data_IF_912592561382
#
_entry.id   IF_912592561382
#
_cell.length_a   1.000
_cell.length_b   1.000
_cell.length_c   1.000
_cell.angle_alpha   90.00
_cell.angle_beta   90.00
_cell.angle_gamma   90.00
#
_symmetry.space_group_name_H-M   'P 1'
#
loop_
_entity.id
_entity.type
_entity.pdbx_description
1 polymer ?
#
# COMPACT_ATOMS: atom_id res chain seq x y z
N UNK A 1 -5.77 22.77 -27.32
CA UNK A 1 -5.56 21.05 -27.87
C UNK A 1 -4.54 20.99 -26.16
N UNK A 2 -2.94 21.27 -26.75
CA UNK A 2 -1.49 21.55 -25.84
C UNK A 2 -2.30 22.23 -24.17
N UNK A 3 -2.85 23.43 -24.60
CA UNK A 3 -3.76 24.23 -23.44
C UNK A 3 -4.55 23.46 -22.60
N UNK A 4 -5.56 22.98 -23.23
CA UNK A 4 -7.04 21.89 -22.82
C UNK A 4 -6.92 20.75 -22.61
N UNK A 5 -5.20 20.26 -22.65
CA UNK A 5 -4.77 18.89 -22.00
C UNK A 5 -4.29 19.30 -20.77
N UNK A 6 -3.63 20.86 -20.97
CA UNK A 6 -2.40 20.34 -19.37
C UNK A 6 -3.82 21.34 -18.16
N UNK A 7 -4.83 21.85 -19.28
CA UNK A 7 -6.31 22.37 -18.05
C UNK A 7 -6.79 21.36 -17.85
N UNK A 8 -7.01 19.93 -18.23
CA UNK A 8 -7.49 18.80 -18.00
C UNK A 8 -6.49 17.88 -16.99
N UNK A 9 -5.32 17.71 -17.17
CA UNK A 9 -4.45 17.32 -16.49
C UNK A 9 -4.29 17.73 -14.93
N UNK A 10 -4.25 19.15 -14.60
CA UNK A 10 -4.00 19.80 -13.58
C UNK A 10 -5.85 19.77 -12.49
N UNK A 11 -5.92 19.50 -13.10
CA UNK A 11 -7.66 18.95 -12.42
C UNK A 11 -7.07 18.08 -11.11
N UNK A 12 -7.01 18.61 -10.23
CA UNK A 12 -6.57 17.83 -9.07
C UNK A 12 -6.75 16.49 -8.68
N UNK A 13 -7.63 16.05 -8.84
CA UNK A 13 -8.52 14.76 -8.78
C UNK A 13 -7.84 13.73 -9.41
N UNK A 14 -7.38 14.18 -10.76
CA UNK A 14 -6.69 13.57 -11.86
C UNK A 14 -5.15 13.30 -11.96
N UNK A 15 -4.35 13.95 -11.01
CA UNK A 15 -2.99 14.07 -10.72
C UNK A 15 -3.36 13.18 -9.24
N UNK A 16 -3.77 13.32 -8.39
CA UNK A 16 -3.78 13.12 -7.10
C UNK A 16 -4.01 10.95 -7.26
N UNK A 17 -5.20 10.61 -8.47
CA UNK A 17 -4.91 9.50 -9.11
C UNK A 17 -3.70 9.10 -9.71
N UNK A 18 -3.84 9.79 -10.55
CA UNK A 18 -2.35 9.15 -11.33
C UNK A 18 -1.46 8.60 -10.23
N UNK A 19 -0.56 9.91 -9.24
CA UNK A 19 0.07 9.68 -8.40
C UNK A 19 -0.47 7.79 -7.51
N UNK A 20 -1.28 8.06 -7.26
CA UNK A 20 -1.94 6.79 -6.31
C UNK A 20 -1.74 5.29 -7.27
N UNK A 21 -2.00 5.65 -8.32
CA UNK A 21 -2.07 4.37 -9.24
C UNK A 21 -0.20 4.06 -9.51
N UNK A 22 0.80 5.00 -9.38
CA UNK A 22 1.60 4.35 -10.06
C UNK A 22 2.54 3.94 -8.58
N UNK A 23 2.19 5.10 -7.58
CA UNK A 23 2.71 4.28 -6.01
C UNK A 23 2.00 3.15 -5.92
N UNK A 24 0.75 2.95 -6.05
CA UNK A 24 0.16 1.66 -5.81
C UNK A 24 0.85 0.52 -6.40
N UNK A 25 1.41 0.51 -8.01
CA UNK A 25 2.25 0.01 -9.01
C UNK A 25 3.37 -0.87 -8.11
N UNK A 26 4.03 0.65 -8.14
CA UNK A 26 5.62 0.48 -7.54
C UNK A 26 5.61 -0.29 -6.21
N UNK A 27 5.07 -0.36 -5.39
CA UNK A 27 4.56 -0.82 -4.00
C UNK A 27 3.96 -2.36 -4.44
N UNK A 28 3.01 -2.69 -4.88
CA UNK A 28 3.37 -3.47 -5.26
C UNK A 28 4.42 -4.72 -6.17
N UNK A 29 5.00 -4.24 -7.10
CA UNK A 29 6.32 -4.91 -7.28
C UNK A 29 7.21 -4.92 -6.57
N UNK A 30 7.53 -4.56 -5.18
CA UNK A 30 8.27 -4.28 -4.27
C UNK A 30 7.41 -5.35 -3.31
N UNK A 31 6.62 -5.84 -2.98
CA UNK A 31 6.14 -6.68 -2.12
C UNK A 31 5.75 -7.90 -2.93
N UNK A 32 5.82 -8.08 -4.23
CA UNK A 32 6.23 -9.15 -4.73
C UNK A 32 7.03 -10.12 -5.31
N UNK A 33 8.50 -8.79 -5.37
CA UNK A 33 9.95 -9.15 -5.22
C UNK A 33 10.33 -9.99 -3.67
N UNK A 34 9.58 -9.16 -2.82
CA UNK A 34 9.86 -9.76 -1.18
C UNK A 34 9.34 -11.46 -1.46
N UNK A 35 8.28 -11.29 -1.46
CA UNK A 35 7.27 -12.80 -1.36
C UNK A 35 8.42 -13.99 -2.68
N UNK A 36 8.42 -13.54 -3.55
CA UNK A 36 9.25 -14.36 -4.25
C UNK A 36 10.32 -14.53 -4.54
N UNK A 37 11.27 -13.64 -4.31
CA UNK A 37 12.97 -13.45 -4.13
C UNK A 37 13.28 -14.27 -2.86
N UNK A 38 12.52 -13.80 -1.67
CA UNK A 38 12.99 -13.86 -0.20
C UNK A 38 11.84 -15.19 0.08
N UNK A 39 10.61 -14.99 0.46
CA UNK A 39 9.87 -15.35 1.29
C UNK A 39 9.86 -17.12 0.98
N UNK A 40 9.33 -17.01 -0.84
CA UNK A 40 9.08 -18.22 -1.52
C UNK A 40 10.22 -19.28 -1.57
N UNK A 41 12.19 -19.07 -1.67
CA UNK A 41 13.29 -19.61 -1.47
C UNK A 41 13.53 -19.95 -0.21
N UNK A 42 12.84 -19.33 1.14
CA UNK A 42 13.38 -19.69 2.60
C UNK A 42 12.09 -20.62 2.72
N UNK A 43 11.10 -20.47 1.98
CA UNK A 43 10.07 -21.71 2.43
C UNK A 43 10.14 -23.07 1.81
N UNK A 44 10.57 -22.99 0.58
CA UNK A 44 11.10 -23.79 0.00
C UNK A 44 12.41 -24.50 -0.04
N UNK A 45 13.73 -23.90 1.00
CA UNK A 45 14.32 -24.62 2.11
C UNK A 45 13.63 -24.97 2.98
N UNK A 46 12.40 -25.20 3.95
CA UNK A 46 12.25 -24.88 5.00
C UNK A 46 11.18 -26.79 4.53
N UNK A 47 10.45 -26.36 3.88
CA UNK A 47 9.42 -27.64 3.46
C UNK A 47 9.37 -28.44 2.33
N UNK A 48 10.63 -27.61 1.34
CA UNK A 48 10.62 -28.03 -0.21
C UNK A 48 9.72 -27.12 -0.88
N UNK A 49 9.77 -27.47 -1.94
CA UNK A 49 9.17 -26.11 -3.21
C UNK A 49 7.69 -27.12 -3.69
N UNK A 50 6.95 -26.33 -3.08
CA UNK A 50 5.34 -26.67 -2.82
C UNK A 50 4.63 -26.42 -4.30
N UNK A 51 4.74 -27.41 -4.79
CA UNK A 51 3.86 -27.28 -6.26
C UNK A 51 2.91 -27.83 -6.53
N UNK A 52 1.86 -27.66 -6.33
CA UNK A 52 0.49 -28.31 -7.08
C UNK A 52 0.27 -28.55 -8.24
N UNK A 53 0.99 -28.08 -9.02
CA UNK A 53 0.80 -27.78 -10.69
C UNK A 53 0.16 -29.19 -11.07
N UNK A 54 0.97 -30.57 -10.92
CA UNK A 54 0.60 -31.66 -11.22
C UNK A 54 -0.57 -32.06 -11.36
N UNK A 55 -1.14 -31.75 -10.20
CA UNK A 55 -3.05 -32.16 -9.81
C UNK A 55 -3.78 -31.54 -11.20
N UNK A 56 -4.18 -32.92 -11.28
CA UNK A 56 -5.66 -32.61 -12.84
C UNK A 56 -6.89 -33.48 -12.07
N UNK A 57 -7.41 -33.17 -12.69
CA UNK A 57 -9.41 -33.85 -12.72
C UNK A 57 -9.58 -33.66 -14.22
N UNK A 58 -8.85 -34.79 -15.16
CA UNK A 58 -9.50 -34.95 -16.08
C UNK A 58 -8.61 -33.84 -17.30
N UNK A 59 -9.16 -32.76 -17.31
CA UNK A 59 -8.52 -31.50 -18.12
C UNK A 59 -8.69 -30.14 -17.32
N UNK A 60 -9.00 -30.37 -16.25
CA UNK A 60 -9.13 -29.47 -15.17
C UNK A 60 -7.88 -29.28 -14.31
N UNK A 61 -6.95 -27.97 -14.53
CA UNK A 61 -5.03 -27.95 -14.09
C UNK A 61 -5.97 -27.72 -12.62
N UNK A 62 -6.72 -28.12 -11.66
CA UNK A 62 -6.69 -27.70 -10.57
C UNK A 62 -5.91 -27.05 -9.34
N UNK A 63 -4.84 -27.91 -9.64
CA UNK A 63 -3.27 -27.29 -9.57
C UNK A 63 -2.99 -26.38 -9.28
N UNK A 64 -3.19 -25.52 -10.66
CA UNK A 64 -2.80 -24.01 -10.39
C UNK A 64 -3.57 -23.11 -9.71
N UNK A 65 -4.94 -23.71 -9.99
CA UNK A 65 -6.15 -22.70 -8.62
C UNK A 65 -5.29 -23.16 -7.24
N UNK A 66 -4.95 -23.98 -6.80
CA UNK A 66 -4.48 -24.07 -5.55
C UNK A 66 -3.10 -23.32 -5.21
N UNK A 67 -2.38 -23.50 -6.14
CA UNK A 67 -1.17 -22.60 -6.12
C UNK A 67 -1.43 -21.20 -6.24
N UNK A 68 -2.17 -20.95 -7.20
CA UNK A 68 -3.03 -19.36 -7.15
C UNK A 68 -3.20 -19.15 -5.23
N UNK A 69 -3.96 -19.95 -5.12
CA UNK A 69 -4.65 -19.55 -3.04
C UNK A 69 -3.27 -19.66 -2.55
N UNK A 70 -2.78 -20.35 -2.60
CA UNK A 70 -1.86 -20.14 -1.81
C UNK A 70 -0.37 -19.40 -1.72
N UNK A 71 -0.11 -19.02 -3.12
CA UNK A 71 0.50 -17.98 -3.36
C UNK A 71 -0.40 -15.90 -3.17
N UNK A 72 -1.52 -16.35 -2.63
CA UNK A 72 -2.41 -15.06 -2.42
C UNK A 72 -2.11 -15.00 -1.04
N UNK A 73 -2.17 -15.94 -0.48
CA UNK A 73 -2.49 -16.37 1.50
C UNK A 73 -0.98 -15.72 1.33
N UNK A 74 0.43 -16.28 0.96
CA UNK A 74 1.24 -15.66 1.28
C UNK A 74 1.81 -14.30 0.93
N UNK A 75 1.63 -13.55 -0.30
CA UNK A 75 1.62 -12.58 -0.58
C UNK A 75 0.66 -11.53 0.52
N UNK A 76 -0.99 -11.74 0.82
CA UNK A 76 -1.52 -11.48 1.74
C UNK A 76 -0.63 -11.37 3.51
N UNK A 77 -0.08 -12.72 4.02
CA UNK A 77 0.66 -12.35 5.28
C UNK A 77 1.82 -11.85 4.94
N UNK A 78 2.67 -11.91 3.99
CA UNK A 78 3.88 -10.94 3.65
C UNK A 78 3.35 -9.63 3.79
N UNK A 79 2.45 -8.79 3.13
CA UNK A 79 2.50 -7.98 3.35
C UNK A 79 1.95 -7.48 4.52
N UNK A 80 1.30 -8.36 5.64
CA UNK A 80 0.85 -7.89 7.19
C UNK A 80 2.18 -8.17 7.82
N UNK A 81 2.66 -8.79 7.45
CA UNK A 81 4.09 -8.79 8.15
C UNK A 81 5.08 -8.12 8.00
N UNK A 82 4.82 -7.17 6.46
CA UNK A 82 6.01 -6.26 6.14
C UNK A 82 5.28 -4.57 7.02
N UNK A 83 4.00 -4.36 7.02
CA UNK A 83 3.35 -3.30 7.78
C UNK A 83 3.42 -3.45 8.73
N UNK A 84 3.56 -4.77 9.61
CA UNK A 84 3.76 -4.77 11.19
C UNK A 84 5.28 -4.47 11.45
N UNK A 85 5.76 -4.88 10.80
CA UNK A 85 7.49 -4.53 10.91
C UNK A 85 7.77 -3.06 10.50
N UNK A 86 7.15 -2.40 9.64
CA UNK A 86 7.35 -1.05 9.46
C UNK A 86 6.43 -0.42 10.80
N UNK A 87 5.40 -0.53 11.47
CA UNK A 87 4.70 -0.33 12.30
C UNK A 87 5.17 -0.84 13.59
N UNK A 88 6.47 -1.59 14.09
CA UNK A 88 7.11 -1.80 14.70
C UNK A 88 8.28 -0.91 14.96
N UNK A 89 8.94 -1.10 13.58
CA UNK A 89 10.20 -0.01 13.51
C UNK A 89 9.82 1.65 13.64
N UNK A 90 8.85 1.79 13.47
CA UNK A 90 8.17 3.40 13.19
C UNK A 90 7.93 3.27 15.23
N UNK A 91 7.38 2.26 15.75
CA UNK A 91 6.59 2.68 16.97
C UNK A 91 8.32 2.74 17.90
N UNK A 92 9.24 2.12 17.56
CA UNK A 92 10.84 2.78 18.27
C UNK A 92 11.01 3.90 17.49
N UNK A 93 10.72 4.75 16.58
CA UNK A 93 11.25 6.01 16.08
C UNK A 93 10.03 6.78 16.14
N UNK A 94 9.25 6.72 16.66
CA UNK A 94 7.54 7.49 16.61
C UNK A 94 8.08 8.45 18.29
N UNK A 95 8.75 7.81 18.93
CA UNK A 95 9.29 9.39 19.71
C UNK A 95 9.57 10.78 19.22
N UNK A 96 9.95 10.23 18.25
CA UNK A 96 10.68 11.68 17.61
C UNK A 96 10.07 12.08 16.06
N UNK A 97 9.49 11.63 15.25
CA UNK A 97 8.71 12.02 14.35
C UNK A 97 7.32 11.89 13.74
N UNK A 98 6.44 12.61 13.43
CA UNK A 98 5.67 13.68 12.63
C UNK A 98 5.05 13.24 10.98
N UNK A 99 5.44 11.60 10.82
CA UNK A 99 5.13 12.05 9.01
C UNK A 99 4.16 10.86 8.58
N UNK A 100 3.48 11.40 9.45
CA UNK A 100 1.69 10.88 9.22
C UNK A 100 1.09 12.14 9.32
N UNK A 101 1.42 13.30 9.84
CA UNK A 101 1.09 15.05 9.95
C UNK A 101 0.82 15.55 8.90
N UNK A 102 1.71 14.86 7.32
CA UNK A 102 1.73 15.95 6.11
C UNK A 102 1.10 15.19 4.71
N UNK A 103 0.02 13.95 4.95
CA UNK A 103 -0.61 13.65 4.12
C UNK A 103 -1.48 14.52 3.62
N UNK A 104 -2.43 15.07 4.80
CA UNK A 104 -3.22 16.27 4.84
C UNK A 104 -2.83 16.93 5.21
N UNK A 105 -2.86 18.26 5.02
CA UNK A 105 -2.35 19.60 5.27
C UNK A 105 -3.73 19.56 6.22
N UNK A 106 -3.84 20.84 7.02
CA UNK A 106 -4.94 20.90 7.91
C UNK A 106 -6.30 21.18 7.30
N UNK A 107 -7.66 20.14 7.19
CA UNK A 107 -8.90 20.14 6.77
C UNK A 107 -9.03 21.64 7.10
N UNK A 108 -9.77 22.03 6.21
CA UNK A 108 -10.52 23.15 6.27
C UNK A 108 -11.59 23.18 7.48
N UNK A 109 -11.78 22.20 8.04
CA UNK A 109 -12.64 22.20 9.39
C UNK A 109 -11.55 22.61 10.69
N UNK A 110 -10.48 22.26 10.36
CA UNK A 110 -9.36 22.63 11.37
C UNK A 110 -8.54 24.34 11.65
N UNK A 111 -8.89 24.36 10.28
CA UNK A 111 -8.83 25.81 10.06
C UNK A 111 -9.56 26.79 10.15
N UNK A 112 -10.79 26.75 10.08
CA UNK A 112 -12.10 26.95 10.86
C UNK A 112 -12.28 27.10 11.93
N UNK A 113 -11.64 26.16 12.40
CA UNK A 113 -11.63 26.00 13.96
C UNK A 113 -10.80 27.05 14.71
N UNK A 114 -10.05 26.93 14.44
CA UNK A 114 -8.80 27.95 14.78
C UNK A 114 -8.79 29.22 14.48
N UNK A 115 -10.12 29.77 13.46
CA UNK A 115 -10.00 31.22 12.80
C UNK A 115 -11.25 31.78 14.28
N UNK A 116 -12.25 30.31 14.56
CA UNK A 116 -13.43 30.91 15.51
C UNK A 116 -12.74 31.45 16.67
N UNK A 117 -11.88 30.75 17.13
CA UNK A 117 -10.93 30.37 18.56
C UNK A 117 -10.02 31.80 18.36
N UNK A 118 -9.19 32.04 17.15
CA UNK A 118 -8.73 33.41 17.24
C UNK A 118 -9.98 34.57 17.38
N UNK A 119 -11.13 34.46 16.78
CA UNK A 119 -11.86 35.51 16.78
C UNK A 119 -12.61 35.74 18.13
N UNK A 120 -13.11 34.72 19.14
CA UNK A 120 -13.50 34.81 19.94
C UNK A 120 -12.21 35.40 21.29
N UNK A 121 -11.19 35.07 21.14
CA UNK A 121 -10.10 36.15 21.50
C UNK A 121 -10.19 37.13 21.23
N UNK A 122 -10.14 37.62 20.32
CA UNK A 122 -10.13 39.43 19.53
C UNK A 122 -11.42 40.02 19.92
N UNK A 123 -12.92 39.12 20.11
CA UNK A 123 -13.87 40.10 20.85
C UNK A 123 -14.32 39.59 22.50
N UNK A 124 -13.34 39.72 23.24
CA UNK A 124 -12.69 39.95 24.28
C UNK A 124 -11.72 40.99 24.88
#
# INVERSE_FOLDING_TARGET
MLKELKAFLMRGNIVDLAVAVIIGGAFGAIVTSLVKDIITPLIGMAIGQPDFSGIMIGSIAIGKFINAIVNFLIIGTSLFLMIKGLEKAQATVKKEETIVEDVLGPTEVELLADIKALLEKQQG
#
